data_IF_958454133664
#
_entry.id   IF_958454133664
#
_cell.length_a   1.000
_cell.length_b   1.000
_cell.length_c   1.000
_cell.angle_alpha   90.00
_cell.angle_beta   90.00
_cell.angle_gamma   90.00
#
_symmetry.space_group_name_H-M   'P 1'
#
loop_
_entity.id
_entity.type
_entity.pdbx_description
1 polymer ?
#
# COMPACT_ATOMS: atom_id res chain seq x y z
N UNK A 1 58.41 -35.46 16.13
CA UNK A 1 56.88 -35.65 16.18
C UNK A 1 56.24 -34.00 15.98
N UNK A 2 54.87 -34.11 14.53
CA UNK A 2 54.43 -32.97 14.39
C UNK A 2 52.77 -33.13 14.71
N UNK A 3 52.50 -31.99 15.59
CA UNK A 3 51.29 -32.10 16.06
C UNK A 3 50.33 -31.80 14.55
N UNK A 4 49.38 -32.24 13.82
CA UNK A 4 47.94 -31.66 13.14
C UNK A 4 47.12 -31.31 13.93
N UNK A 5 47.28 -29.74 14.04
CA UNK A 5 45.69 -29.12 14.49
C UNK A 5 45.33 -29.30 13.16
N UNK A 6 43.94 -30.13 13.64
CA UNK A 6 42.90 -30.12 12.75
C UNK A 6 41.65 -28.75 13.23
N UNK A 7 41.67 -27.80 12.38
CA UNK A 7 40.49 -26.81 12.10
C UNK A 7 39.31 -27.59 11.82
N UNK A 8 38.31 -27.43 12.83
CA UNK A 8 37.06 -27.72 12.68
C UNK A 8 36.37 -26.43 12.80
N UNK A 9 36.18 -26.51 11.14
CA UNK A 9 35.07 -25.35 10.37
C UNK A 9 33.26 -25.49 10.65
N UNK A 10 32.62 -25.19 11.91
CA UNK A 10 31.76 -24.91 12.43
C UNK A 10 30.84 -23.98 10.92
N UNK A 11 30.38 -24.47 9.97
CA UNK A 11 29.54 -24.26 9.34
C UNK A 11 28.32 -24.12 10.34
N UNK A 12 27.50 -23.08 10.43
CA UNK A 12 26.47 -22.41 10.84
C UNK A 12 25.30 -22.50 10.03
N UNK A 13 24.45 -23.75 9.69
CA UNK A 13 23.38 -23.68 8.80
C UNK A 13 22.16 -22.41 9.42
N UNK A 14 22.01 -21.63 8.60
CA UNK A 14 21.16 -20.56 8.82
C UNK A 14 19.85 -21.87 7.90
N UNK A 15 19.01 -21.95 9.23
CA UNK A 15 18.00 -22.81 8.61
C UNK A 15 16.81 -21.36 9.23
N UNK A 16 16.18 -20.62 8.16
CA UNK A 16 15.50 -19.89 8.11
C UNK A 16 13.99 -20.18 8.72
N UNK A 17 14.06 -19.88 10.15
CA UNK A 17 12.61 -20.03 10.48
C UNK A 17 11.18 -19.42 9.79
N UNK A 18 10.75 -20.13 9.35
CA UNK A 18 9.44 -19.49 8.50
C UNK A 18 8.61 -18.55 9.43
N UNK A 19 8.69 -17.13 8.90
CA UNK A 19 8.12 -16.11 9.52
C UNK A 19 6.79 -16.36 10.19
N UNK A 20 6.34 -16.37 11.08
CA UNK A 20 5.06 -16.22 11.96
C UNK A 20 4.40 -15.39 11.74
N UNK A 21 3.01 -15.78 10.91
CA UNK A 21 1.92 -14.94 10.72
C UNK A 21 1.81 -14.13 12.06
N UNK A 22 1.16 -12.79 11.89
CA UNK A 22 0.39 -12.10 13.34
C UNK A 22 -0.75 -11.45 13.27
N UNK A 23 -1.03 -11.11 14.24
CA UNK A 23 -2.78 -10.05 13.70
C UNK A 23 -2.44 -8.79 15.07
N UNK A 24 -2.79 -7.79 14.58
CA UNK A 24 -2.90 -6.60 15.00
C UNK A 24 -4.37 -6.23 15.05
N UNK A 25 -5.05 -6.27 16.53
CA UNK A 25 -6.19 -5.49 16.99
C UNK A 25 -6.04 -4.13 17.33
N UNK A 26 -7.87 -3.96 17.61
CA UNK A 26 -8.05 -2.41 17.91
C UNK A 26 -7.63 -1.65 17.23
N UNK A 27 -7.44 -1.81 15.54
CA UNK A 27 -7.49 -0.86 15.06
C UNK A 27 -8.79 -0.10 14.68
N UNK A 28 -8.58 1.41 13.98
CA UNK A 28 -10.05 2.25 13.66
C UNK A 28 -10.09 2.21 12.17
N UNK A 29 -10.80 1.33 11.36
CA UNK A 29 -11.01 1.45 10.05
C UNK A 29 -9.39 1.48 9.68
N UNK A 30 -8.81 0.28 9.55
CA UNK A 30 -7.53 0.14 8.82
C UNK A 30 -7.71 -0.21 7.35
N UNK A 31 -6.92 1.13 6.75
CA UNK A 31 -7.11 1.27 5.29
C UNK A 31 -5.94 1.08 4.51
N UNK A 32 -4.79 1.04 4.87
CA UNK A 32 -3.29 0.65 4.68
C UNK A 32 -2.13 -0.27 5.09
N UNK A 33 -1.55 -1.02 4.89
CA UNK A 33 -0.85 -1.96 5.84
C UNK A 33 0.62 -1.85 4.81
N UNK A 34 1.64 -1.78 5.68
CA UNK A 34 2.93 -1.48 4.58
C UNK A 34 4.34 -2.05 5.29
N UNK A 35 5.19 -2.57 5.09
CA UNK A 35 6.46 -2.17 5.83
C UNK A 35 7.55 -1.70 5.63
N UNK A 36 8.61 -1.14 6.19
CA UNK A 36 9.69 -0.65 6.55
C UNK A 36 10.89 -1.82 5.51
N UNK A 37 11.01 -2.10 4.88
CA UNK A 37 11.84 -3.24 3.97
C UNK A 37 13.65 -2.36 4.58
N UNK A 38 13.62 -1.77 5.35
CA UNK A 38 15.36 -1.41 6.03
C UNK A 38 15.39 -1.75 7.49
N UNK A 39 14.27 -1.06 7.96
CA UNK A 39 13.82 -1.84 9.41
C UNK A 39 13.20 -2.86 9.99
N UNK A 40 12.25 -3.34 8.82
CA UNK A 40 11.22 -4.67 8.94
C UNK A 40 10.17 -4.17 10.07
N UNK A 41 10.03 -2.81 10.15
CA UNK A 41 8.78 -2.11 10.99
C UNK A 41 7.81 -2.53 9.80
N UNK A 42 6.43 -2.18 10.67
CA UNK A 42 5.25 -1.98 9.61
C UNK A 42 4.35 -0.57 9.91
N UNK A 43 3.90 -0.09 9.10
CA UNK A 43 2.85 0.94 9.39
C UNK A 43 1.42 0.57 8.58
N UNK A 44 0.53 0.83 9.61
CA UNK A 44 -0.97 0.95 9.62
C UNK A 44 -1.50 2.44 9.96
N UNK A 45 -2.26 2.97 8.27
CA UNK A 45 -3.59 3.76 8.56
C UNK A 45 -4.65 3.70 8.76
N UNK A 46 -5.08 4.19 9.82
CA UNK A 46 -6.71 4.31 10.71
C UNK A 46 -7.26 5.35 10.02
N UNK A 47 -8.49 5.32 9.35
CA UNK A 47 -8.92 5.95 9.37
C UNK A 47 -10.31 7.03 10.31
N UNK A 48 -10.11 5.34 11.46
CA UNK A 48 -11.02 6.00 12.76
C UNK A 48 -12.54 7.04 12.26
N UNK A 49 -13.36 6.48 11.53
CA UNK A 49 -14.58 6.72 11.36
C UNK A 49 -15.15 7.17 9.95
N UNK A 50 -15.92 7.97 9.77
CA UNK A 50 -16.06 8.53 8.20
C UNK A 50 -14.90 9.10 6.85
N UNK A 51 -14.84 8.12 6.57
CA UNK A 51 -13.92 8.27 5.53
C UNK A 51 -13.38 9.72 4.68
N UNK A 52 -14.49 10.48 4.83
CA UNK A 52 -14.79 12.14 4.33
C UNK A 52 -14.70 12.76 5.22
N UNK A 53 -14.73 12.97 6.68
CA UNK A 53 -14.95 13.70 7.70
C UNK A 53 -13.65 14.42 7.71
N UNK A 54 -13.17 15.70 7.31
CA UNK A 54 -12.28 16.63 8.10
C UNK A 54 -12.57 16.97 9.73
N UNK A 55 -12.37 15.46 10.56
CA UNK A 55 -12.02 15.60 12.12
C UNK A 55 -11.35 15.26 12.50
N UNK A 56 -9.77 15.52 12.12
CA UNK A 56 -8.67 15.54 12.46
C UNK A 56 -8.52 14.63 13.34
N UNK A 57 -9.28 13.48 13.54
CA UNK A 57 -9.34 11.86 14.43
C UNK A 57 -7.87 10.79 13.37
N UNK A 58 -7.87 10.54 12.49
CA UNK A 58 -7.19 9.68 11.53
C UNK A 58 -5.85 9.71 12.55
N UNK A 59 -5.32 8.46 12.49
CA UNK A 59 -3.74 8.03 12.86
C UNK A 59 -3.26 7.09 12.40
N UNK A 60 -1.28 7.00 12.16
CA UNK A 60 -1.11 5.62 11.81
C UNK A 60 -0.01 5.23 13.06
N UNK A 61 -0.17 4.32 12.86
CA UNK A 61 0.81 3.30 13.81
C UNK A 61 1.95 2.74 13.22
N UNK A 62 2.54 2.74 14.23
CA UNK A 62 4.42 1.94 13.54
C UNK A 62 4.50 1.15 14.84
N UNK A 63 4.85 0.03 14.24
CA UNK A 63 5.07 -1.21 14.98
C UNK A 63 6.29 -2.40 14.59
N UNK A 64 7.00 -2.99 15.60
CA UNK A 64 8.03 -4.43 15.36
C UNK A 64 6.97 -5.44 14.56
N UNK A 65 7.76 -6.28 14.64
CA UNK A 65 7.54 -7.99 13.95
C UNK A 65 6.84 -8.56 15.34
N UNK A 66 6.87 -8.01 16.15
CA UNK A 66 6.51 -8.88 17.74
C UNK A 66 5.01 -8.28 17.82
N UNK A 67 4.73 -7.00 17.46
CA UNK A 67 3.41 -6.16 17.51
C UNK A 67 3.78 -5.23 18.38
N UNK A 68 4.70 -4.69 18.92
CA UNK A 68 5.01 -4.10 19.76
C UNK A 68 4.96 -2.58 19.24
N UNK A 69 3.98 -1.38 19.51
CA UNK A 69 4.15 -0.10 19.16
C UNK A 69 5.03 0.27 19.52
N UNK A 70 5.51 1.21 18.19
CA UNK A 70 6.78 1.78 18.53
C UNK A 70 6.48 3.56 18.43
N UNK A 71 5.91 4.07 17.55
CA UNK A 71 5.53 4.98 17.25
C UNK A 71 3.60 5.36 16.92
N UNK A 72 3.21 6.35 17.16
CA UNK A 72 1.67 6.45 17.10
C UNK A 72 2.05 8.14 16.45
N UNK A 73 1.66 8.12 15.02
CA UNK A 73 1.08 9.66 14.06
C UNK A 73 0.23 9.90 14.87
N UNK A 74 -0.65 11.18 15.10
CA UNK A 74 -2.30 11.30 15.34
C UNK A 74 -2.42 12.69 15.18
N UNK A 75 -3.84 12.78 13.95
CA UNK A 75 -4.23 14.42 13.57
C UNK A 75 -4.63 14.98 14.92
N UNK A 76 -4.90 14.43 15.96
CA UNK A 76 -5.15 15.10 17.19
C UNK A 76 -4.18 15.84 17.95
N UNK A 77 -2.77 15.28 17.61
CA UNK A 77 -1.53 15.94 18.22
C UNK A 77 -1.40 17.52 17.46
N UNK A 78 -0.88 18.59 18.05
CA UNK A 78 -0.76 19.68 17.95
C UNK A 78 -0.27 20.33 16.68
N UNK A 79 0.48 19.60 16.46
CA UNK A 79 1.82 19.55 14.64
C UNK A 79 1.57 19.01 13.78
N UNK A 80 0.38 17.98 13.85
CA UNK A 80 -0.23 17.17 13.19
C UNK A 80 -1.45 17.48 12.59
N UNK A 81 -1.59 17.48 11.22
CA UNK A 81 -3.02 17.08 10.53
C UNK A 81 -3.47 15.97 9.84
N UNK A 82 -4.11 15.09 10.16
CA UNK A 82 -4.64 13.88 9.99
C UNK A 82 -6.24 13.60 9.98
N UNK A 83 -7.09 13.48 8.82
CA UNK A 83 -8.29 13.43 8.82
C UNK A 83 -8.70 12.05 8.87
N UNK A 84 -8.57 11.48 7.35
CA UNK A 84 -9.17 10.18 7.22
C UNK A 84 -8.04 9.17 6.44
N UNK A 85 -6.75 9.07 7.46
CA UNK A 85 -5.21 8.61 6.12
C UNK A 85 -5.90 7.48 5.49
N UNK A 86 -5.30 7.31 4.37
CA UNK A 86 -5.54 5.98 3.71
C UNK A 86 -4.84 5.24 3.11
N UNK A 87 -4.24 5.42 1.72
CA UNK A 87 -2.90 4.70 1.07
C UNK A 87 -1.81 5.37 2.01
N UNK A 88 -0.63 4.44 1.98
CA UNK A 88 1.29 4.59 2.73
C UNK A 88 1.90 4.23 1.54
N UNK A 89 2.86 5.03 1.78
CA UNK A 89 4.08 4.82 0.73
C UNK A 89 5.14 5.21 1.34
N UNK A 90 6.57 4.61 1.87
CA UNK A 90 7.39 4.87 1.89
C UNK A 90 8.92 4.98 0.71
N UNK A 91 9.65 6.65 0.97
CA UNK A 91 10.85 6.69 -0.30
C UNK A 91 11.75 7.00 1.02
N UNK A 92 12.65 6.63 1.11
CA UNK A 92 13.80 6.78 2.22
C UNK A 92 13.38 6.84 3.14
N UNK A 93 13.59 7.86 4.11
CA UNK A 93 13.21 7.99 5.74
C UNK A 93 11.58 8.20 5.10
N UNK A 94 11.04 9.00 4.66
CA UNK A 94 10.03 9.62 4.15
C UNK A 94 8.60 9.02 4.38
N UNK A 95 7.61 8.85 4.86
CA UNK A 95 6.22 7.99 4.55
C UNK A 95 4.90 9.15 4.71
N UNK A 96 4.89 8.67 3.04
CA UNK A 96 3.78 9.63 2.21
C UNK A 96 2.37 8.91 2.85
N UNK A 97 1.41 9.89 2.63
CA UNK A 97 0.07 9.71 3.36
C UNK A 97 -1.10 10.38 2.27
N UNK A 98 -1.99 9.53 1.75
CA UNK A 98 -2.80 10.09 0.95
C UNK A 98 -4.17 10.12 2.72
N UNK A 99 -4.73 11.79 2.54
CA UNK A 99 -5.59 12.26 3.40
C UNK A 99 -6.91 12.83 2.96
N UNK A 100 -7.92 12.14 2.52
CA UNK A 100 -9.04 12.78 1.71
C UNK A 100 -8.59 13.49 0.27
N UNK A 101 -8.07 14.57 0.39
CA UNK A 101 -7.96 14.95 -1.10
C UNK A 101 -6.44 15.62 -0.98
N UNK A 102 -5.58 15.79 0.34
CA UNK A 102 -4.44 16.08 0.34
C UNK A 102 -3.28 14.90 0.39
N UNK A 103 -2.07 15.10 -0.09
CA UNK A 103 -1.02 14.73 0.42
C UNK A 103 -0.29 15.10 1.44
N UNK A 104 0.20 14.20 2.31
CA UNK A 104 0.84 14.82 3.79
C UNK A 104 2.04 13.63 3.67
N UNK A 105 2.90 14.27 4.56
CA UNK A 105 4.24 13.48 4.38
C UNK A 105 4.98 13.82 5.55
N UNK A 106 5.42 12.89 6.70
CA UNK A 106 6.24 12.69 7.81
C UNK A 106 7.70 11.26 7.36
N UNK A 107 8.05 12.40 8.46
CA UNK A 107 9.46 11.40 9.16
C UNK A 107 8.66 10.41 9.39
N UNK A 108 9.33 8.81 9.11
CA UNK A 108 9.09 7.72 9.64
C UNK A 108 9.78 7.26 11.05
N UNK A 109 10.90 7.92 11.20
CA UNK A 109 11.49 7.14 12.58
C UNK A 109 10.77 8.32 13.63
N UNK A 110 10.52 9.79 13.58
CA UNK A 110 9.39 10.26 14.39
C UNK A 110 8.48 11.08 14.96
N UNK A 111 7.66 10.60 13.54
CA UNK A 111 6.56 11.23 13.21
C UNK A 111 6.28 12.36 13.22
N UNK A 112 7.38 13.57 12.74
CA UNK A 112 7.44 14.82 12.33
C UNK A 112 6.69 15.26 11.48
N UNK A 113 6.12 16.26 10.82
CA UNK A 113 5.07 16.68 10.18
C UNK A 113 5.92 17.06 9.08
N UNK A 114 6.80 16.82 7.78
CA UNK A 114 7.39 17.49 6.68
C UNK A 114 6.59 18.31 5.79
N UNK A 115 5.88 17.92 5.54
CA UNK A 115 4.73 18.86 4.70
C UNK A 115 3.31 18.12 4.08
N UNK A 116 2.70 19.35 3.18
CA UNK A 116 1.31 18.53 3.25
C UNK A 116 1.10 19.35 1.19
N UNK A 117 0.20 18.72 0.40
CA UNK A 117 -0.23 19.64 -0.75
C UNK A 117 -1.21 19.50 -0.50
N UNK A 118 -2.33 20.55 -0.69
CA UNK A 118 -3.91 19.98 -0.78
C UNK A 118 -3.90 20.16 -2.40
N UNK A 119 -4.65 19.17 -2.86
CA UNK A 119 -4.71 18.42 -4.67
C UNK A 119 -6.20 19.08 -4.97
N UNK A 120 -7.40 19.68 -4.34
CA UNK A 120 -8.48 19.91 -4.56
C UNK A 120 -8.39 21.66 -5.64
N UNK A 121 -7.65 21.79 -5.84
CA UNK A 121 -7.21 22.86 -6.88
C UNK A 121 -7.01 22.39 -8.43
N UNK A 122 -6.51 20.99 -8.25
CA UNK A 122 -6.29 20.41 -9.45
C UNK A 122 -7.95 19.30 -9.71
N UNK A 123 -8.59 19.51 -8.87
CA UNK A 123 -10.11 18.42 -8.94
C UNK A 123 -10.18 16.87 -8.15
N UNK A 124 -8.62 16.99 -7.56
CA UNK A 124 -9.30 16.07 -5.85
C UNK A 124 -10.38 15.79 -5.22
N UNK A 125 -10.84 14.93 -5.52
CA UNK A 125 -12.16 14.43 -4.56
C UNK A 125 -11.90 13.62 -3.78
N UNK A 126 -11.15 12.41 -3.56
CA UNK A 126 -10.42 11.64 -2.78
C UNK A 126 -9.81 10.62 -3.21
N UNK A 127 -8.21 11.10 -3.00
CA UNK A 127 -7.43 9.79 -3.22
C UNK A 127 -7.23 8.81 -2.19
N UNK A 128 -6.53 7.70 -3.13
CA UNK A 128 -7.00 6.39 -2.45
C UNK A 128 -5.43 5.73 -2.17
N UNK A 129 -4.78 5.50 -3.25
CA UNK A 129 -3.76 4.28 -3.12
C UNK A 129 -2.01 5.35 -3.45
N UNK A 130 -1.41 5.35 -3.41
CA UNK A 130 -0.14 5.94 -3.95
C UNK A 130 1.21 5.12 -3.90
N UNK A 131 1.79 5.23 -5.49
CA UNK A 131 3.32 4.22 -5.57
C UNK A 131 4.15 4.99 -6.35
N UNK A 132 5.60 4.35 -6.18
CA UNK A 132 6.66 5.57 -6.69
C UNK A 132 7.11 4.83 -8.04
N UNK A 133 7.51 5.71 -8.99
CA UNK A 133 8.51 5.43 -9.92
C UNK A 133 9.98 4.69 -9.79
N UNK A 134 10.28 4.27 -11.11
CA UNK A 134 12.22 4.51 -10.60
C UNK A 134 12.78 5.56 -10.43
N UNK A 135 11.98 6.59 -10.77
CA UNK A 135 12.91 8.16 -10.96
C UNK A 135 12.45 8.72 -9.57
N UNK A 136 11.64 7.99 -8.67
CA UNK A 136 11.42 8.68 -7.48
C UNK A 136 9.84 9.48 -7.71
N UNK A 137 9.14 9.40 -9.08
CA UNK A 137 7.83 10.54 -8.86
C UNK A 137 6.91 9.89 -8.17
N UNK A 138 5.91 10.07 -7.64
CA UNK A 138 4.75 9.44 -6.89
C UNK A 138 3.75 9.94 -7.90
N UNK A 139 3.16 8.72 -8.03
CA UNK A 139 1.26 8.60 -9.02
C UNK A 139 0.41 7.88 -7.84
N UNK A 140 -0.68 8.84 -7.72
CA UNK A 140 -1.32 8.66 -6.50
C UNK A 140 -3.27 8.62 -7.40
N UNK A 141 -3.32 7.16 -7.29
CA UNK A 141 -5.11 7.21 -7.48
C UNK A 141 -6.07 7.81 -6.65
N UNK A 142 -7.23 8.83 -7.15
CA UNK A 142 -8.60 9.38 -6.57
C UNK A 142 -9.89 8.71 -7.68
N UNK A 143 -10.15 7.75 -6.22
CA UNK A 143 -11.30 7.20 -6.58
C UNK A 143 -12.62 7.74 -7.27
N UNK A 144 -12.86 9.20 -6.66
CA UNK A 144 -13.98 9.94 -7.37
C UNK A 144 -13.95 10.49 -8.27
N UNK A 145 -12.48 11.15 -8.78
CA UNK A 145 -12.29 12.07 -9.68
C UNK A 145 -11.54 11.20 -11.00
N UNK A 146 -11.95 9.84 -10.77
CA UNK A 146 -11.19 9.05 -12.10
C UNK A 146 -9.99 9.51 -12.75
N UNK A 147 -9.09 10.01 -12.13
CA UNK A 147 -7.51 10.72 -12.31
C UNK A 147 -6.85 9.86 -11.40
N UNK A 148 -5.63 10.38 -12.15
CA UNK A 148 -4.15 9.81 -11.66
C UNK A 148 -3.39 10.91 -11.13
N UNK A 149 -3.09 11.51 -10.19
CA UNK A 149 -1.77 12.87 -10.37
C UNK A 149 -0.32 12.01 -10.34
N UNK A 150 0.16 12.81 -10.62
CA UNK A 150 1.69 12.80 -10.66
C UNK A 150 2.45 13.55 -9.53
N UNK A 151 3.11 13.64 -8.54
CA UNK A 151 3.89 14.60 -7.79
C UNK A 151 5.16 14.05 -8.20
N UNK A 152 5.78 15.55 -8.66
CA UNK A 152 7.53 15.22 -9.22
C UNK A 152 8.28 15.83 -7.44
N UNK A 153 8.64 14.53 -7.09
CA UNK A 153 8.85 14.78 -5.32
C UNK A 153 10.50 15.32 -5.00
N UNK A 154 11.40 15.51 -6.31
CA UNK A 154 12.47 16.35 -6.59
C UNK A 154 12.60 17.36 -6.90
N UNK A 155 11.49 17.81 -7.01
CA UNK A 155 10.78 18.98 -8.14
C UNK A 155 9.93 20.13 -7.24
N UNK A 156 10.29 19.97 -5.81
CA UNK A 156 9.55 20.61 -4.66
C UNK A 156 7.88 19.98 -4.97
N UNK A 157 8.10 18.33 -4.71
CA UNK A 157 6.60 18.20 -4.86
C UNK A 157 5.18 19.12 -5.95
N UNK A 158 7.06 19.20 -7.09
CA UNK A 158 4.96 20.02 -8.16
C UNK A 158 3.79 18.45 -8.43
N UNK A 159 3.23 19.08 -8.37
CA UNK A 159 1.90 18.28 -8.53
C UNK A 159 0.91 18.69 -9.97
N UNK A 160 0.73 17.53 -10.96
CA UNK A 160 -0.05 17.19 -11.97
C UNK A 160 -0.66 16.77 -12.11
N UNK A 161 -1.89 16.30 -12.89
CA UNK A 161 -3.20 15.25 -13.42
C UNK A 161 -1.90 14.53 -14.41
N UNK A 162 -1.65 13.53 -13.83
CA UNK A 162 -1.12 12.37 -15.08
C UNK A 162 -2.10 11.93 -16.28
N UNK A 163 -3.22 11.15 -15.41
CA UNK A 163 -4.46 10.48 -16.66
C UNK A 163 -5.65 11.31 -15.55
N UNK A 164 -6.81 11.92 -16.39
CA UNK A 164 -8.05 11.51 -15.75
C UNK A 164 -9.07 10.90 -16.76
N UNK A 165 -9.37 9.83 -16.82
CA UNK A 165 -10.53 9.11 -18.00
C UNK A 165 -11.57 8.23 -17.11
N UNK A 166 -12.61 8.05 -17.73
CA UNK A 166 -13.92 7.00 -17.08
C UNK A 166 -13.88 6.24 -17.15
N UNK A 167 -12.66 5.79 -18.52
CA UNK A 167 -11.95 4.40 -18.51
C UNK A 167 -11.17 3.61 -17.20
N UNK A 168 -10.85 4.58 -16.36
CA UNK A 168 -10.30 4.20 -14.75
C UNK A 168 -11.14 3.57 -13.76
N UNK A 169 -12.36 3.57 -13.86
CA UNK A 169 -13.47 2.81 -13.44
C UNK A 169 -13.05 2.97 -11.86
N UNK A 170 -13.21 4.13 -11.39
CA UNK A 170 -13.10 4.02 -9.43
C UNK A 170 -11.69 3.88 -9.57
N UNK A 171 -10.44 4.44 -9.77
CA UNK A 171 -8.73 3.54 -9.66
C UNK A 171 -9.24 3.89 -7.95
N UNK A 172 -8.39 2.72 -7.28
CA UNK A 172 -7.93 1.97 -6.07
C UNK A 172 -6.76 2.33 -5.56
N UNK A 173 -6.55 0.77 -5.65
CA UNK A 173 -5.12 0.31 -5.77
C UNK A 173 -4.12 0.63 -6.97
N UNK A 174 -3.31 1.00 -6.69
CA UNK A 174 -2.14 0.91 -7.95
C UNK A 174 -0.55 1.14 -7.23
N UNK A 175 0.00 0.07 -8.21
CA UNK A 175 1.41 -0.07 -8.26
C UNK A 175 2.45 0.57 -9.12
N UNK A 176 3.35 0.60 -9.02
CA UNK A 176 4.31 0.34 -10.43
C UNK A 176 5.09 -0.70 -10.62
N UNK A 177 4.67 -1.33 -11.82
CA UNK A 177 5.25 -2.37 -12.70
C UNK A 177 7.10 -1.31 -13.30
N UNK A 178 7.91 -2.37 -12.56
CA UNK A 178 9.12 -1.79 -12.91
C UNK A 178 10.09 -2.06 -14.40
N UNK A 179 9.33 -3.69 -14.72
CA UNK A 179 9.66 -4.11 -15.63
C UNK A 179 9.41 -3.82 -16.99
N UNK A 180 7.83 -3.60 -16.84
CA UNK A 180 7.50 -3.14 -18.23
C UNK A 180 7.45 -1.88 -18.01
N UNK A 181 7.75 -0.61 -16.84
CA UNK A 181 7.57 0.73 -16.72
C UNK A 181 6.48 1.02 -16.89
N UNK A 182 5.13 0.87 -16.17
CA UNK A 182 3.98 1.19 -16.74
C UNK A 182 3.19 0.97 -15.27
N UNK A 183 2.12 1.43 -14.96
CA UNK A 183 1.38 1.70 -13.98
C UNK A 183 0.36 0.30 -13.78
N UNK A 184 0.27 -0.57 -12.52
CA UNK A 184 -0.79 -1.09 -12.60
C UNK A 184 -1.90 -0.22 -11.72
N UNK A 185 -3.11 -0.63 -12.30
CA UNK A 185 -4.42 0.37 -11.24
C UNK A 185 -5.62 -0.73 -11.77
N UNK A 186 -6.10 -1.20 -10.15
CA UNK A 186 -7.45 -1.77 -9.61
C UNK A 186 -8.73 -1.07 -9.84
N UNK A 187 -9.59 -1.30 -10.50
CA UNK A 187 -10.69 -0.40 -11.09
C UNK A 187 -11.68 -0.78 -10.36
N UNK A 188 -12.07 -0.47 -9.05
CA UNK A 188 -12.97 -0.74 -7.70
C UNK A 188 -14.49 -0.78 -8.72
N UNK A 189 -14.81 -0.12 -8.94
CA UNK A 189 -16.24 -0.23 -10.15
C UNK A 189 -16.28 -0.63 -11.29
N UNK A 190 -15.50 -1.51 -11.53
CA UNK A 190 -15.46 -2.49 -13.06
C UNK A 190 -14.59 -3.93 -12.72
N UNK A 191 -14.28 -3.60 -11.54
CA UNK A 191 -13.46 -5.01 -11.33
C UNK A 191 -12.51 -5.31 -12.22
N UNK A 192 -12.35 -4.10 -12.99
CA UNK A 192 -10.78 -4.10 -14.27
C UNK A 192 -9.62 -4.24 -13.20
N UNK A 193 -8.07 -4.96 -14.03
CA UNK A 193 -6.67 -4.71 -13.90
C UNK A 193 -6.09 -4.04 -14.95
N UNK A 194 -6.20 -2.67 -14.73
CA UNK A 194 -5.58 -1.78 -16.19
C UNK A 194 -4.26 -1.14 -15.77
N UNK A 195 -3.50 -1.61 -16.85
CA UNK A 195 -1.77 -0.85 -17.09
C UNK A 195 -2.12 0.13 -17.73
N UNK A 196 -1.28 0.65 -17.39
CA UNK A 196 -1.31 2.53 -17.52
C UNK A 196 0.09 3.15 -18.30
N UNK A 197 0.49 2.87 -19.29
CA UNK A 197 1.92 4.01 -19.77
C UNK A 197 1.68 5.28 -19.20
N UNK A 198 3.59 5.01 -18.97
CA UNK A 198 3.81 6.41 -18.76
C UNK A 198 3.42 7.35 -19.91
N UNK A 199 3.21 7.22 -20.80
CA UNK A 199 2.44 8.06 -22.27
C UNK A 199 1.07 7.98 -21.56
N UNK A 200 0.19 7.79 -20.43
CA UNK A 200 -0.76 7.88 -20.49
C UNK A 200 -1.65 6.77 -21.13
N UNK A 201 -1.46 5.62 -22.38
CA UNK A 201 -2.01 4.82 -22.60
C UNK A 201 -3.17 3.99 -21.60
N UNK A 202 -4.54 3.65 -21.55
CA UNK A 202 -5.04 2.54 -20.85
C UNK A 202 -4.46 1.26 -21.74
N UNK A 203 -4.56 0.19 -20.98
CA UNK A 203 -5.21 -1.19 -21.04
C UNK A 203 -5.93 -2.08 -20.60
N UNK A 204 -6.28 -3.13 -20.46
CA UNK A 204 -6.70 -3.65 -19.90
C UNK A 204 -5.52 -5.56 -19.69
N UNK A 205 -5.20 -5.76 -18.38
CA UNK A 205 -4.29 -6.16 -18.38
C UNK A 205 -4.80 -7.93 -17.89
N UNK A 206 -5.55 -8.03 -17.56
CA UNK A 206 -6.17 -9.41 -17.22
C UNK A 206 -6.69 -9.79 -18.70
N UNK A 207 -6.33 -11.20 -18.56
CA UNK A 207 -6.14 -12.17 -19.99
C UNK A 207 -7.89 -13.18 -19.59
N UNK A 208 -7.88 -12.97 -19.04
CA UNK A 208 -8.99 -14.18 -18.11
C UNK A 208 -10.53 -13.44 -17.88
N UNK A 209 -11.66 -14.39 -17.78
CA UNK A 209 -12.94 -13.46 -18.13
C UNK A 209 -13.67 -13.55 -16.47
N UNK A 210 -12.24 -13.62 -14.93
CA UNK A 210 -12.68 -13.49 -13.85
C UNK A 210 -13.29 -11.70 -13.44
N UNK A 211 -13.98 -11.69 -13.26
CA UNK A 211 -15.06 -10.51 -12.34
C UNK A 211 -14.65 -10.74 -11.24
N UNK A 212 -13.83 -9.80 -11.17
CA UNK A 212 -14.02 -8.79 -9.31
C UNK A 212 -15.48 -8.07 -9.46
N UNK A 213 -15.69 -7.68 -8.01
CA UNK A 213 -16.77 -7.17 -7.58
C UNK A 213 -16.43 -5.48 -7.24
N UNK A 214 -15.70 -5.37 -6.36
CA UNK A 214 -14.67 -4.08 -5.44
C UNK A 214 -13.31 -4.08 -5.31
N UNK A 215 -12.39 -4.17 -6.01
CA UNK A 215 -11.39 -4.06 -6.01
C UNK A 215 -10.28 -3.07 -5.62
N UNK A 216 -9.39 -3.51 -4.48
CA UNK A 216 -9.32 -2.18 -3.38
C UNK A 216 -7.81 -1.90 -3.61
N UNK A 217 -6.71 -2.66 -3.04
CA UNK A 217 -5.69 -3.30 -3.13
C UNK A 217 -4.90 -3.78 -4.22
N UNK A 218 -3.65 -3.69 -4.49
CA UNK A 218 -2.90 -4.54 -5.26
C UNK A 218 -1.48 -4.19 -5.09
N UNK A 219 -0.53 -5.40 -4.84
CA UNK A 219 0.72 -5.40 -4.37
C UNK A 219 1.53 -6.76 -5.52
N UNK A 220 2.59 -6.84 -6.04
CA UNK A 220 3.32 -7.79 -6.16
C UNK A 220 3.86 -8.76 -5.17
N UNK A 221 3.82 -10.36 -5.59
CA UNK A 221 4.91 -11.21 -4.43
C UNK A 221 5.95 -11.48 -4.73
N UNK A 222 6.84 -12.34 -3.88
CA UNK A 222 8.13 -12.56 -4.66
C UNK A 222 8.19 -13.36 -5.58
N UNK A 223 7.46 -14.02 -6.16
CA UNK A 223 7.33 -14.55 -7.63
C UNK A 223 7.42 -13.90 -8.83
N UNK A 224 6.91 -12.33 -8.50
CA UNK A 224 6.17 -11.97 -9.79
C UNK A 224 4.83 -11.84 -9.87
N UNK A 225 3.26 -12.31 -9.01
CA UNK A 225 2.54 -12.74 -8.97
C UNK A 225 1.98 -11.42 -8.74
N UNK A 226 0.60 -11.01 -9.55
CA UNK A 226 0.04 -9.81 -8.80
C UNK A 226 -1.13 -10.17 -7.25
N UNK A 227 -0.51 -9.28 -6.62
CA UNK A 227 -1.88 -9.97 -5.31
C UNK A 227 -2.85 -8.89 -5.47
N UNK A 228 -4.10 -9.32 -5.46
CA UNK A 228 -5.15 -7.73 -5.54
C UNK A 228 -6.45 -8.22 -4.34
N UNK A 229 -6.57 -7.48 -3.29
CA UNK A 229 -7.73 -7.44 -2.54
C UNK A 229 -9.29 -7.04 -3.17
N UNK A 230 -10.47 -8.00 -2.81
CA UNK A 230 -11.63 -7.53 -3.16
C UNK A 230 -12.14 -7.22 -1.90
N UNK A 231 -12.73 -6.12 -1.57
CA UNK A 231 -13.28 -5.95 -0.72
C UNK A 231 -14.70 -6.75 -0.53
N UNK A 232 -15.61 -6.26 -1.37
CA UNK A 232 -17.05 -7.03 -1.87
C UNK A 232 -17.02 -8.62 -1.27
N UNK A 233 -16.00 -9.23 -2.09
CA UNK A 233 -15.93 -10.93 -1.97
C UNK A 233 -15.21 -11.47 -0.80
N UNK A 234 -14.85 -10.34 0.40
CA UNK A 234 -14.17 -10.71 1.33
C UNK A 234 -12.49 -11.84 0.71
N UNK A 235 -12.02 -11.43 -0.34
CA UNK A 235 -10.80 -12.48 -0.67
C UNK A 235 -9.85 -11.45 -0.96
N UNK A 236 -8.16 -12.31 -1.27
CA UNK A 236 -7.46 -12.00 -1.63
C UNK A 236 -7.12 -12.96 -2.63
N UNK A 237 -6.40 -12.34 -4.01
CA UNK A 237 -6.68 -13.14 -5.20
C UNK A 237 -4.66 -13.35 -5.22
N UNK A 238 -4.23 -13.95 -5.94
CA UNK A 238 -3.32 -13.90 -6.83
C UNK A 238 -3.62 -14.46 -8.23
N UNK A 239 -2.59 -13.82 -8.99
CA UNK A 239 -3.00 -13.43 -10.41
C UNK A 239 -1.63 -14.13 -10.90
N UNK A 240 -1.29 -14.88 -11.64
CA UNK A 240 -0.34 -15.70 -12.33
C UNK A 240 0.13 -14.96 -14.20
N UNK A 241 0.83 -14.29 -14.16
CA UNK A 241 1.05 -13.97 -15.39
C UNK A 241 -0.17 -12.97 -16.35
N UNK A 242 -0.98 -12.55 -15.45
CA UNK A 242 -2.52 -11.81 -15.95
C UNK A 242 -3.19 -12.74 -16.64
N UNK A 243 -3.43 -14.09 -16.24
CA UNK A 243 -4.08 -15.17 -16.82
C UNK A 243 -4.94 -15.97 -15.68
N UNK A 244 -4.35 -16.50 -15.32
CA UNK A 244 -4.26 -17.70 -13.92
C UNK A 244 -4.70 -16.93 -12.72
N UNK A 245 -5.80 -16.79 -11.95
CA UNK A 245 -6.59 -16.45 -10.48
C UNK A 245 -6.67 -17.60 -10.06
N UNK A 246 -5.79 -17.44 -8.35
CA UNK A 246 -5.83 -18.49 -7.40
C UNK A 246 -6.74 -17.61 -6.76
N UNK A 247 -7.34 -17.86 -5.21
CA UNK A 247 -7.65 -17.44 -3.89
C UNK A 247 -6.69 -17.73 -3.20
N UNK A 248 -5.91 -17.36 -3.01
CA UNK A 248 -4.82 -17.23 -1.45
C UNK A 248 -5.73 -17.30 -0.05
N UNK A 249 -7.16 -16.17 -0.12
CA UNK A 249 -7.36 -15.94 1.25
C UNK A 249 -9.03 -15.81 1.00
N UNK A 250 -9.99 -16.55 1.81
CA UNK A 250 -11.51 -15.79 1.53
C UNK A 250 -12.27 -15.64 3.43
N UNK A 251 -13.05 -15.21 3.10
CA UNK A 251 -14.25 -15.05 4.30
C UNK A 251 -13.06 -13.78 5.35
N UNK A 252 -12.47 -13.04 4.33
CA UNK A 252 -11.77 -11.62 5.45
C UNK A 252 -13.25 -10.69 5.18
N UNK A 253 -13.31 -9.98 6.64
CA UNK A 253 -14.14 -8.47 6.66
C UNK A 253 -13.96 -7.39 5.83
N UNK A 254 -14.04 -7.33 4.47
CA UNK A 254 -13.55 -5.73 4.31
C UNK A 254 -11.92 -5.72 3.82
N UNK A 255 -11.32 -6.73 3.39
CA UNK A 255 -9.83 -6.87 3.35
C UNK A 255 -9.81 -5.50 2.14
N UNK A 256 -8.50 -4.08 2.73
CA UNK A 256 -8.68 -2.56 2.43
C UNK A 256 -7.19 -3.45 1.34
N UNK A 257 -6.58 -1.92 1.24
CA UNK A 257 -4.88 -2.19 0.95
C UNK A 257 -4.07 -2.91 1.28
N UNK A 258 -4.04 -3.77 0.64
CA UNK A 258 -2.86 -4.85 0.88
C UNK A 258 -1.88 -4.65 0.31
N UNK A 259 -0.53 -5.03 0.72
CA UNK A 259 1.14 -4.93 0.79
C UNK A 259 1.71 -6.42 0.82
N UNK A 260 3.14 -6.70 0.52
CA UNK A 260 3.64 -7.83 0.63
C UNK A 260 4.97 -7.37 1.11
N UNK A 261 5.35 -8.56 2.41
CA UNK A 261 6.83 -8.27 3.06
C UNK A 261 7.67 -9.33 2.74
N UNK A 262 8.64 -8.28 1.80
CA UNK A 262 9.53 -9.53 0.76
C UNK A 262 10.61 -10.25 1.74
N UNK A 263 10.97 -9.83 2.72
CA UNK A 263 11.79 -10.25 4.01
C UNK A 263 10.88 -11.30 4.49
N UNK A 264 9.68 -11.60 4.71
CA UNK A 264 9.51 -12.31 5.87
C UNK A 264 8.02 -13.19 4.88
N UNK A 265 7.96 -13.06 3.30
CA UNK A 265 6.99 -13.77 2.07
C UNK A 265 5.22 -13.40 2.66
N UNK A 266 5.20 -12.51 3.31
CA UNK A 266 3.87 -12.09 3.98
C UNK A 266 2.94 -11.24 3.21
N UNK A 267 1.60 -11.73 3.42
CA UNK A 267 0.76 -10.39 2.46
C UNK A 267 0.62 -9.77 3.72
N UNK A 268 0.61 -8.29 4.04
CA UNK A 268 -0.11 -7.85 4.43
C UNK A 268 -1.49 -7.36 4.16
N UNK A 269 -2.24 -7.80 5.75
CA UNK A 269 -4.20 -7.39 4.87
C UNK A 269 -4.30 -6.91 6.35
N UNK A 270 -4.88 -5.55 5.93
CA UNK A 270 -6.11 -4.39 6.70
C UNK A 270 -7.55 -5.12 6.05
N UNK A 271 -7.73 -5.03 7.35
CA UNK A 271 -9.10 -5.83 7.39
C UNK A 271 -10.26 -4.19 8.32
N UNK A 272 -10.83 -3.25 7.19
CA UNK A 272 -11.28 -2.17 7.88
C UNK A 272 -12.22 -2.36 8.44
N UNK A 273 -13.59 -2.63 8.32
CA UNK A 273 -14.67 -3.46 9.11
C UNK A 273 -14.76 -4.44 10.18
N UNK A 274 -13.03 -4.83 9.90
CA UNK A 274 -12.97 -5.97 10.95
C UNK A 274 -12.13 -5.19 12.40
N UNK A 275 -11.47 -4.27 12.16
CA UNK A 275 -10.82 -3.08 12.98
C UNK A 275 -9.56 -4.00 13.16
N UNK A 276 -8.71 -4.98 12.19
CA UNK A 276 -7.50 -5.47 12.80
C UNK A 276 -6.87 -5.29 11.77
N UNK A 277 -5.93 -5.88 12.04
CA UNK A 277 -5.04 -6.19 10.18
C UNK A 277 -4.32 -7.77 10.65
N UNK A 278 -3.68 -8.18 9.56
CA UNK A 278 -3.42 -9.38 9.97
C UNK A 278 -2.22 -9.82 9.06
N UNK A 279 -1.31 -11.17 8.65
CA UNK A 279 -0.87 -11.48 7.99
C UNK A 279 -0.86 -12.67 6.91
N UNK A 280 -0.56 -13.56 5.86
CA UNK A 280 -0.94 -14.60 5.27
C UNK A 280 -0.02 -15.03 4.82
#
# INVERSE_FOLDING_TARGET
MKAIIANLLTVFLFIPHPAQAFRINALKAPASFIVDPALGNYFISNINGNPASRDNNGFIVKFDSSGKTLLVIRGEDPQVTLHAPDGLALHGDILYVTDIHSLRWFDKNNGKTLGHIDLTGIGAKRLKDLTFDSEGNLYISDIFANAIYKVATKDNHKVSVFKKDNQLGNPSGIIYDSIRQRLIVVARATGKILGIGLDGKIAQILRTKTIFKNLNGVDWDREGNLLVSDEAEGKIYRIHNFSRVEIVRGNILTPANISFDYARNLILVPSSKGNLAFTI
#
